data_IF_455078827524
#
_entry.id   IF_455078827524
#
_cell.length_a   1.000
_cell.length_b   1.000
_cell.length_c   1.000
_cell.angle_alpha   90.00
_cell.angle_beta   90.00
_cell.angle_gamma   90.00
#
_symmetry.space_group_name_H-M   'P 1'
#
loop_
_entity.id
_entity.type
_entity.pdbx_description
1 polymer ?
#
# COMPACT_ATOMS: atom_id res chain seq x y z
N UNK A 1 -29.12 10.87 -40.52
CA UNK A 1 -27.82 10.04 -40.08
C UNK A 1 -28.05 8.71 -39.13
N UNK A 2 -28.19 7.68 -39.48
CA UNK A 2 -27.95 6.40 -38.69
C UNK A 2 -26.75 6.13 -38.73
N UNK A 3 -26.15 6.73 -37.50
CA UNK A 3 -24.92 6.12 -37.06
C UNK A 3 -25.24 4.52 -36.60
N UNK A 4 -25.30 3.83 -37.25
CA UNK A 4 -24.79 2.35 -37.10
C UNK A 4 -23.98 1.68 -36.35
N UNK A 5 -23.39 2.50 -35.40
CA UNK A 5 -22.48 2.03 -34.41
C UNK A 5 -22.69 1.04 -33.29
N UNK A 6 -22.71 -0.04 -33.66
CA UNK A 6 -22.83 -1.20 -32.93
C UNK A 6 -22.78 -0.32 -31.29
N UNK A 7 -23.81 -0.87 -30.80
CA UNK A 7 -23.48 -0.42 -29.31
C UNK A 7 -22.46 -1.43 -28.62
N UNK A 8 -21.70 -2.58 -28.80
CA UNK A 8 -20.27 -3.14 -28.71
C UNK A 8 -19.42 -2.47 -28.39
N UNK A 9 -19.00 -1.71 -29.98
CA UNK A 9 -18.16 -0.71 -30.05
C UNK A 9 -17.54 0.28 -28.97
N UNK A 10 -18.88 0.89 -28.41
CA UNK A 10 -19.16 1.52 -27.26
C UNK A 10 -18.65 1.17 -25.78
N UNK A 11 -19.50 0.36 -25.70
CA UNK A 11 -19.04 -0.73 -24.60
C UNK A 11 -17.75 -1.20 -24.49
N UNK A 12 -17.30 -1.76 -25.15
CA UNK A 12 -15.95 -2.33 -25.07
C UNK A 12 -15.14 -0.88 -24.84
N UNK A 13 -15.11 0.22 -25.47
CA UNK A 13 -14.43 1.13 -25.67
C UNK A 13 -14.27 1.63 -23.81
N UNK A 14 -15.50 1.79 -23.64
CA UNK A 14 -15.75 2.22 -22.00
C UNK A 14 -15.22 1.08 -20.88
N UNK A 15 -15.75 -0.21 -21.44
CA UNK A 15 -14.99 -1.50 -20.52
C UNK A 15 -13.72 -1.29 -20.51
N UNK A 16 -13.06 -1.20 -21.57
CA UNK A 16 -11.27 -1.54 -21.52
C UNK A 16 -10.74 -0.62 -20.14
N UNK A 17 -10.73 0.56 -20.68
CA UNK A 17 -9.91 1.49 -19.89
C UNK A 17 -10.22 1.62 -18.30
N UNK A 18 -11.61 1.13 -17.85
CA UNK A 18 -12.52 0.70 -16.26
C UNK A 18 -11.41 -0.48 -15.87
N UNK A 19 -11.15 -1.80 -16.87
CA UNK A 19 -10.57 -2.71 -16.38
C UNK A 19 -9.35 -2.54 -15.91
N UNK A 20 -8.08 -1.63 -16.93
CA UNK A 20 -7.13 -1.23 -16.59
C UNK A 20 -7.23 -0.82 -15.62
N UNK A 21 -7.86 0.69 -15.31
CA UNK A 21 -7.92 1.33 -14.08
C UNK A 21 -8.16 0.44 -12.70
N UNK A 22 -8.88 -0.59 -12.74
CA UNK A 22 -9.48 -1.38 -11.79
C UNK A 22 -8.08 -2.23 -11.20
N UNK A 23 -7.53 -2.90 -12.07
CA UNK A 23 -6.53 -4.03 -12.32
C UNK A 23 -5.11 -2.92 -11.52
N UNK A 24 -5.05 -1.55 -12.42
CA UNK A 24 -3.71 -0.73 -11.88
C UNK A 24 -4.04 -0.51 -10.33
N UNK A 25 -5.27 -0.04 -9.67
CA UNK A 25 -5.24 0.19 -8.63
C UNK A 25 -5.25 -0.83 -7.38
N UNK A 26 -5.81 -2.26 -7.68
CA UNK A 26 -4.95 -3.32 -7.48
C UNK A 26 -3.79 -3.86 -7.13
N UNK A 27 -3.26 -3.82 -8.30
CA UNK A 27 -1.63 -3.87 -8.49
C UNK A 27 -1.14 -3.22 -7.39
N UNK A 28 -1.89 -1.88 -7.59
CA UNK A 28 -1.25 -0.87 -6.59
C UNK A 28 -1.24 -0.94 -4.81
N UNK A 29 -2.02 -1.97 -4.33
CA UNK A 29 -2.42 -1.83 -3.53
C UNK A 29 -1.49 -3.19 -2.57
N UNK A 30 -1.69 -4.13 -3.75
CA UNK A 30 -0.93 -5.97 -3.15
C UNK A 30 0.77 -4.88 -3.26
N UNK A 31 0.98 -4.64 -4.26
CA UNK A 31 2.87 -3.74 -3.84
C UNK A 31 2.46 -3.20 -2.25
N UNK A 32 1.93 -2.19 -2.43
CA UNK A 32 2.05 -1.51 -0.41
C UNK A 32 1.55 -2.55 0.56
N UNK A 33 0.99 -3.72 0.23
CA UNK A 33 0.92 -4.76 1.01
C UNK A 33 2.20 -5.37 1.04
N UNK A 34 2.72 -5.86 0.33
CA UNK A 34 4.00 -6.63 -0.09
C UNK A 34 5.73 -5.72 0.64
N UNK A 35 5.43 -4.61 0.50
CA UNK A 35 6.40 -3.78 0.90
C UNK A 35 5.86 -3.40 2.72
N UNK A 36 4.57 -3.61 2.90
CA UNK A 36 4.18 -3.26 4.78
C UNK A 36 4.76 -4.97 5.36
N UNK A 37 4.54 -6.27 4.45
CA UNK A 37 4.85 -7.40 5.01
C UNK A 37 6.33 -7.59 5.22
N UNK A 38 6.80 -7.10 4.34
CA UNK A 38 8.34 -7.32 3.94
C UNK A 38 9.00 -6.47 5.20
N UNK A 39 8.65 -5.04 5.59
CA UNK A 39 8.39 -4.19 6.92
C UNK A 39 8.40 -5.22 7.99
N UNK A 40 7.26 -5.39 8.05
CA UNK A 40 7.10 -6.90 9.96
C UNK A 40 7.92 -7.72 9.66
N UNK A 41 8.52 -8.01 8.42
CA UNK A 41 9.50 -9.48 8.61
C UNK A 41 9.98 -9.36 9.18
N UNK A 42 11.43 -8.24 8.62
CA UNK A 42 12.33 -7.69 8.94
C UNK A 42 12.71 -7.55 10.41
N UNK A 43 11.88 -6.31 10.55
CA UNK A 43 10.88 -6.05 11.95
C UNK A 43 11.33 -7.01 13.28
N UNK A 44 10.30 -8.02 12.82
CA UNK A 44 10.31 -8.98 13.94
C UNK A 44 11.15 -10.15 14.00
N UNK A 45 12.17 -10.34 12.50
CA UNK A 45 13.20 -11.38 12.57
C UNK A 45 14.71 -10.18 13.74
N UNK A 46 14.21 -9.07 13.76
CA UNK A 46 15.83 -8.34 14.11
C UNK A 46 15.03 -8.56 15.68
N UNK A 47 13.97 -8.16 16.17
CA UNK A 47 13.46 -8.75 17.46
C UNK A 47 13.47 -10.21 18.20
N UNK A 48 13.69 -11.53 17.12
CA UNK A 48 13.44 -12.42 17.46
C UNK A 48 14.98 -12.67 17.88
N UNK A 49 16.18 -12.45 16.73
CA UNK A 49 17.33 -12.14 17.06
C UNK A 49 17.49 -11.77 18.54
N UNK A 50 17.53 -10.73 18.40
CA UNK A 50 17.62 -9.61 19.86
C UNK A 50 17.33 -10.73 21.31
N UNK A 51 16.04 -11.13 20.99
CA UNK A 51 15.43 -11.98 21.77
C UNK A 51 16.05 -13.41 22.58
N UNK A 52 16.97 -13.92 21.16
CA UNK A 52 17.67 -15.27 21.03
C UNK A 52 19.20 -14.81 22.11
N UNK A 53 19.77 -13.95 22.08
CA UNK A 53 20.98 -13.37 22.90
C UNK A 53 20.98 -12.82 24.83
N UNK A 54 19.79 -13.06 25.15
CA UNK A 54 19.42 -13.29 26.43
C UNK A 54 20.45 -13.63 27.34
N UNK A 55 21.01 -14.78 27.02
CA UNK A 55 22.16 -15.27 27.81
C UNK A 55 23.15 -15.20 27.33
N UNK A 56 23.74 -14.23 26.59
CA UNK A 56 25.52 -13.96 26.38
C UNK A 56 26.07 -13.37 27.16
N UNK A 57 27.02 -14.11 28.22
CA UNK A 57 28.07 -13.23 28.87
C UNK A 57 28.45 -12.23 28.94
N UNK A 58 28.78 -11.49 27.75
CA UNK A 58 29.53 -9.98 27.16
C UNK A 58 28.31 -9.12 26.81
N UNK A 59 27.21 -9.57 26.77
CA UNK A 59 25.84 -8.32 26.63
C UNK A 59 25.59 -7.75 27.81
N UNK A 60 25.50 -6.02 27.77
CA UNK A 60 24.65 -5.38 28.58
C UNK A 60 23.41 -5.80 29.08
N UNK A 61 23.58 -6.01 30.38
CA UNK A 61 22.02 -6.59 30.91
C UNK A 61 20.74 -5.46 30.59
N UNK A 62 21.50 -4.47 29.93
CA UNK A 62 19.68 -3.13 29.05
C UNK A 62 19.80 -3.79 27.99
N UNK A 63 20.94 -4.23 27.77
CA UNK A 63 20.84 -4.15 25.82
C UNK A 63 19.03 -4.54 25.59
N UNK A 64 18.67 -5.61 25.82
CA UNK A 64 17.53 -6.40 25.61
C UNK A 64 16.06 -5.20 25.66
N UNK A 65 16.44 -4.31 26.29
CA UNK A 65 14.88 -3.37 26.94
C UNK A 65 15.65 -2.47 25.99
N UNK A 66 16.42 -1.54 25.77
CA UNK A 66 17.21 -1.01 25.14
C UNK A 66 17.03 -0.96 23.25
N UNK A 67 17.19 -2.14 23.19
CA UNK A 67 17.01 -2.84 21.78
C UNK A 67 15.60 -2.61 21.51
N UNK A 68 14.37 -3.28 22.55
CA UNK A 68 13.03 -3.50 22.10
C UNK A 68 12.43 -2.21 22.21
N UNK A 69 12.66 -1.30 23.48
CA UNK A 69 12.38 -0.09 22.73
C UNK A 69 12.61 1.07 21.40
N UNK A 70 13.98 0.68 20.94
CA UNK A 70 14.37 1.41 19.83
C UNK A 70 13.23 0.78 19.02
N UNK A 71 13.40 -0.22 18.47
CA UNK A 71 12.55 -1.06 17.56
C UNK A 71 10.95 -0.64 17.64
N UNK A 72 10.77 -1.02 19.37
CA UNK A 72 9.04 -0.18 19.34
C UNK A 72 9.15 1.19 18.96
N UNK A 73 9.77 2.61 19.09
CA UNK A 73 9.87 3.66 18.53
C UNK A 73 10.01 3.74 17.31
N UNK A 74 11.07 3.08 16.55
CA UNK A 74 11.33 2.94 15.03
C UNK A 74 9.68 2.64 14.39
N UNK A 75 9.09 1.90 14.98
CA UNK A 75 8.16 0.68 14.49
C UNK A 75 6.56 2.35 14.73
N UNK A 76 6.67 2.67 15.37
CA UNK A 76 6.06 3.50 15.96
C UNK A 76 5.90 5.08 15.14
N UNK A 77 7.11 5.24 15.05
CA UNK A 77 7.56 6.45 14.13
C UNK A 77 6.77 6.08 12.39
N UNK A 78 7.27 4.80 12.07
CA UNK A 78 7.28 4.40 10.59
C UNK A 78 5.75 4.74 10.62
N UNK A 79 4.98 3.76 11.49
CA UNK A 79 3.54 4.35 11.56
C UNK A 79 2.84 5.81 11.55
N UNK A 80 3.39 6.42 12.24
CA UNK A 80 3.28 7.61 12.54
C UNK A 80 3.29 8.19 11.01
N UNK A 81 4.48 8.25 10.36
CA UNK A 81 4.66 9.28 9.07
C UNK A 81 3.37 8.58 8.06
N UNK A 82 3.20 7.13 8.22
CA UNK A 82 2.13 6.93 6.88
C UNK A 82 0.44 6.93 7.42
N UNK A 83 0.51 7.46 8.72
CA UNK A 83 -0.88 7.96 9.43
C UNK A 83 -1.07 9.56 9.53
N UNK A 84 0.14 10.11 9.15
CA UNK A 84 0.34 11.50 8.83
C UNK A 84 -0.63 12.01 8.30
N UNK A 85 -1.40 13.41 7.77
CA UNK A 85 -1.94 14.13 7.02
C UNK A 85 -0.95 15.18 6.53
N UNK A 86 -0.10 15.81 7.44
CA UNK A 86 0.28 17.21 7.24
C UNK A 86 2.22 16.65 7.04
N UNK A 87 2.78 17.48 6.55
CA UNK A 87 3.70 17.42 5.83
C UNK A 87 5.03 17.62 7.25
N UNK A 88 4.52 18.90 8.45
CA UNK A 88 5.24 18.80 9.37
C UNK A 88 5.38 17.56 10.31
N UNK A 89 3.94 16.40 10.30
CA UNK A 89 4.19 15.71 10.92
C UNK A 89 4.95 14.69 10.62
N UNK A 90 4.57 14.46 9.05
CA UNK A 90 5.24 13.65 7.91
C UNK A 90 7.04 13.63 8.58
N UNK A 91 7.49 15.15 8.46
CA UNK A 91 8.95 15.37 8.42
C UNK A 91 9.59 15.23 9.99
N UNK A 92 8.66 15.44 10.89
CA UNK A 92 8.76 14.84 12.44
C UNK A 92 9.26 13.17 12.30
N UNK A 93 8.12 12.84 12.20
CA UNK A 93 7.74 11.26 11.99
C UNK A 93 8.91 10.18 11.59
N UNK A 94 9.73 10.85 10.31
CA UNK A 94 10.31 10.36 9.50
C UNK A 94 12.00 10.71 10.13
N UNK A 95 12.01 11.93 10.45
CA UNK A 95 13.21 12.11 11.48
C UNK A 95 13.58 11.55 12.34
N UNK A 96 12.46 11.23 13.36
CA UNK A 96 12.81 9.92 14.50
C UNK A 96 12.90 8.71 14.24
N UNK A 97 12.31 8.08 12.88
CA UNK A 97 12.56 7.23 12.65
C UNK A 97 14.27 6.56 12.36
N UNK A 98 14.77 7.73 11.44
CA UNK A 98 16.16 7.46 11.35
C UNK A 98 17.04 7.62 12.27
N UNK A 99 16.68 8.54 13.21
CA UNK A 99 17.38 8.60 14.75
C UNK A 99 16.93 7.09 15.54
N UNK A 100 16.17 6.83 15.18
CA UNK A 100 15.99 5.96 16.29
C UNK A 100 16.87 4.37 15.09
N UNK A 101 16.96 4.63 13.92
CA UNK A 101 17.25 3.32 13.22
C UNK A 101 18.92 3.87 13.59
N UNK A 102 19.30 4.89 13.71
CA UNK A 102 21.06 4.89 14.03
C UNK A 102 21.44 4.38 15.40
N UNK A 103 20.24 4.39 15.90
CA UNK A 103 20.65 4.00 17.56
C UNK A 103 20.46 2.57 17.75
N UNK A 104 19.96 1.90 16.68
CA UNK A 104 19.89 0.56 16.26
C UNK A 104 21.00 0.45 15.85
N UNK A 105 21.79 0.66 15.02
CA UNK A 105 22.80 0.41 14.63
C UNK A 105 23.64 0.82 15.31
N UNK A 106 24.13 1.07 16.02
CA UNK A 106 24.73 1.52 17.25
C UNK A 106 24.58 0.11 18.31
N UNK A 107 23.24 -0.03 18.78
CA UNK A 107 23.32 -1.61 19.76
C UNK A 107 24.01 -2.40 18.94
N UNK A 108 24.20 -2.73 17.58
CA UNK A 108 24.43 -3.83 16.56
C UNK A 108 26.14 -3.79 16.73
N UNK A 109 26.58 -2.36 16.76
CA UNK A 109 27.98 -2.52 17.11
C UNK A 109 28.12 -3.14 18.31
N UNK A 110 27.58 -2.80 19.20
CA UNK A 110 27.57 -3.10 20.61
C UNK A 110 27.32 -5.24 20.82
N UNK A 111 26.79 -5.45 19.96
CA UNK A 111 27.00 -6.79 19.54
C UNK A 111 28.46 -7.17 18.60
N UNK A 112 28.79 -6.79 17.96
CA UNK A 112 30.07 -6.80 17.41
C UNK A 112 31.31 -7.42 18.27
N UNK A 113 31.01 -6.67 19.37
CA UNK A 113 32.52 -6.85 20.39
C UNK A 113 32.06 -7.52 21.34
N UNK A 114 30.68 -8.15 21.34
CA UNK A 114 30.20 -9.18 22.60
C UNK A 114 30.88 -10.90 21.92
N UNK A 115 30.28 -11.75 22.52
CA UNK A 115 30.85 -13.21 21.97
C UNK A 115 29.66 -13.68 20.91
N UNK A 116 28.88 -12.90 20.76
CA UNK A 116 27.79 -13.75 19.73
C UNK A 116 28.38 -13.91 18.18
N UNK A 117 28.52 -15.11 17.72
CA UNK A 117 28.48 -15.57 16.90
C UNK A 117 28.84 -14.35 15.17
N UNK A 118 30.03 -13.86 14.58
CA UNK A 118 29.77 -12.49 13.42
C UNK A 118 28.53 -13.21 12.47
N UNK A 119 28.07 -14.37 12.11
CA UNK A 119 27.02 -14.75 11.35
C UNK A 119 25.67 -14.38 12.02
N UNK A 120 25.56 -14.63 13.20
CA UNK A 120 24.54 -13.55 13.61
C UNK A 120 24.45 -12.25 13.91
N UNK A 121 25.13 -11.80 14.30
CA UNK A 121 25.79 -10.34 14.18
C UNK A 121 25.15 -9.90 12.48
N UNK A 122 25.87 -9.91 11.38
CA UNK A 122 25.19 -10.51 10.34
C UNK A 122 23.98 -10.54 9.94
N UNK A 123 23.45 -11.20 10.58
CA UNK A 123 22.04 -11.63 10.36
C UNK A 123 21.04 -10.37 10.85
N UNK A 124 21.64 -10.07 11.89
CA UNK A 124 20.77 -8.85 12.62
C UNK A 124 20.88 -7.36 11.60
N UNK A 125 21.84 -7.04 11.15
CA UNK A 125 22.56 -6.14 10.47
C UNK A 125 21.64 -6.18 9.27
N UNK A 126 21.94 -7.30 8.16
CA UNK A 126 20.75 -7.51 7.34
C UNK A 126 19.45 -7.21 7.49
N UNK A 127 18.91 -7.62 8.34
CA UNK A 127 17.20 -7.78 9.12
C UNK A 127 17.01 -6.42 9.44
N UNK A 128 17.96 -5.62 9.62
CA UNK A 128 17.61 -4.06 9.73
C UNK A 128 17.49 -3.52 8.32
N UNK A 129 18.78 -3.51 7.89
CA UNK A 129 18.65 -3.14 6.47
C UNK A 129 17.51 -3.87 5.64
N UNK A 130 17.22 -5.09 5.47
CA UNK A 130 15.69 -5.24 4.93
C UNK A 130 14.59 -4.55 5.18
N UNK A 131 14.61 -4.20 6.74
CA UNK A 131 13.33 -3.68 7.51
C UNK A 131 13.50 -2.42 6.51
N UNK A 132 14.77 -1.46 6.58
CA UNK A 132 14.85 -0.26 6.14
C UNK A 132 13.92 -0.01 4.77
N UNK A 133 14.63 -0.78 4.30
CA UNK A 133 14.50 -0.59 2.61
C UNK A 133 12.93 -0.71 2.36
N UNK A 134 12.28 -1.63 2.83
CA UNK A 134 11.05 -2.11 2.68
C UNK A 134 9.64 -0.96 3.33
N UNK A 135 10.36 -0.43 4.28
CA UNK A 135 10.14 0.98 4.63
C UNK A 135 10.16 1.60 3.50
N UNK A 136 11.77 2.29 2.76
CA UNK A 136 11.45 2.78 2.00
C UNK A 136 10.54 2.90 0.82
N UNK A 137 11.04 1.56 0.19
CA UNK A 137 9.84 1.84 -0.66
C UNK A 137 8.07 2.08 -0.50
N UNK A 138 7.84 1.36 1.29
CA UNK A 138 6.16 1.52 1.79
C UNK A 138 6.17 2.79 1.18
N UNK A 139 7.10 3.59 2.11
CA UNK A 139 7.17 5.35 2.01
C UNK A 139 7.19 5.93 0.22
N UNK A 140 7.97 5.45 -0.32
CA UNK A 140 7.54 6.25 -1.86
C UNK A 140 6.05 5.86 -2.28
N UNK A 141 5.79 4.31 -2.23
CA UNK A 141 4.10 4.48 -2.63
C UNK A 141 2.93 5.27 -2.31
N UNK A 142 3.65 5.03 -0.73
CA UNK A 142 2.59 6.55 0.90
C UNK A 142 2.65 7.93 -0.03
N UNK A 143 4.07 8.45 -0.75
CA UNK A 143 4.37 9.57 -0.88
C UNK A 143 3.66 9.74 -2.25
N UNK A 144 3.87 9.18 -3.18
CA UNK A 144 3.76 9.01 -5.10
C UNK A 144 2.22 8.50 -4.46
N UNK A 145 1.07 9.84 -4.68
CA UNK A 145 -0.17 9.98 -4.66
C UNK A 145 -0.74 9.38 -5.75
N UNK A 146 -1.87 8.34 -5.68
CA UNK A 146 -2.65 7.81 -6.93
C UNK A 146 -3.06 9.01 -7.70
N UNK A 147 -2.42 9.25 -9.01
CA UNK A 147 -2.64 10.34 -9.79
C UNK A 147 -4.38 10.16 -9.69
N UNK A 148 -5.04 11.44 -9.24
CA UNK A 148 -6.18 11.72 -9.19
C UNK A 148 -6.81 11.36 -10.83
N UNK A 149 -6.70 11.04 -11.73
CA UNK A 149 -6.25 11.07 -13.08
C UNK A 149 -7.96 9.54 -12.80
N UNK A 150 -7.34 8.27 -12.13
CA UNK A 150 -8.21 7.41 -12.28
C UNK A 150 -8.99 7.14 -11.38
N UNK A 151 -9.31 8.35 -10.40
CA UNK A 151 -10.90 8.24 -9.11
C UNK A 151 -11.74 9.82 -10.37
N UNK A 152 -10.86 10.56 -10.91
CA UNK A 152 -11.91 11.11 -11.98
C UNK A 152 -12.46 10.29 -13.34
N UNK A 153 -11.43 9.60 -13.65
CA UNK A 153 -11.80 8.37 -15.38
C UNK A 153 -13.03 7.83 -14.60
N UNK A 154 -12.91 6.85 -13.43
CA UNK A 154 -14.34 6.14 -12.75
C UNK A 154 -15.32 6.74 -12.91
N UNK A 155 -15.41 8.34 -12.28
CA UNK A 155 -16.35 9.03 -11.95
C UNK A 155 -16.72 9.41 -13.50
N UNK A 156 -16.28 9.63 -14.39
CA UNK A 156 -16.65 10.36 -15.82
C UNK A 156 -17.19 8.72 -16.61
N UNK A 157 -17.21 7.72 -16.37
CA UNK A 157 -16.91 6.48 -16.52
C UNK A 157 -19.07 6.21 -16.52
N UNK A 158 -18.80 6.40 -15.08
CA UNK A 158 -19.94 6.22 -14.41
C UNK A 158 -21.38 7.14 -14.97
N UNK A 159 -20.84 8.20 -15.27
CA UNK A 159 -21.88 9.28 -15.25
C UNK A 159 -21.98 9.19 -17.51
N UNK A 160 -20.93 8.85 -17.63
CA UNK A 160 -21.12 9.06 -19.52
C UNK A 160 -22.54 7.16 -19.96
N UNK A 161 -21.75 6.33 -18.98
CA UNK A 161 -22.35 4.87 -19.37
C UNK A 161 -23.98 5.65 -19.32
N UNK A 162 -25.18 5.46 -18.46
CA UNK A 162 -26.49 6.02 -18.69
C UNK A 162 -26.63 7.02 -19.49
N UNK A 163 -25.22 8.12 -20.58
CA UNK A 163 -25.94 9.29 -21.22
C UNK A 163 -26.04 8.27 -22.80
N UNK A 164 -25.12 7.01 -22.92
CA UNK A 164 -24.64 6.15 -24.07
C UNK A 164 -25.88 5.54 -24.02
N UNK A 165 -26.31 4.46 -23.01
CA UNK A 165 -27.15 3.47 -23.17
C UNK A 165 -28.25 3.84 -22.98
N UNK A 166 -29.12 4.82 -22.25
CA UNK A 166 -30.28 5.40 -21.79
C UNK A 166 -31.63 5.31 -23.46
N UNK A 167 -30.65 6.04 -24.49
CA UNK A 167 -31.10 6.00 -25.81
C UNK A 167 -31.55 5.02 -26.29
N UNK A 168 -31.13 3.42 -26.22
CA UNK A 168 -30.92 2.75 -26.77
C UNK A 168 -31.73 1.98 -25.91
N UNK A 169 -31.78 1.82 -24.64
CA UNK A 169 -33.04 0.74 -24.01
C UNK A 169 -34.35 1.78 -24.34
N UNK A 170 -34.61 3.07 -24.52
CA UNK A 170 -35.37 3.90 -24.98
C UNK A 170 -36.37 3.35 -26.46
N UNK A 171 -34.96 3.20 -27.79
CA UNK A 171 -35.39 3.10 -28.71
C UNK A 171 -35.88 1.22 -28.47
N UNK A 172 -35.39 0.02 -27.80
CA UNK A 172 -35.79 -1.16 -27.63
C UNK A 172 -37.49 -1.29 -26.90
N UNK A 173 -37.51 -0.29 -25.86
CA UNK A 173 -39.31 -0.30 -25.24
C UNK A 173 -40.33 0.06 -26.63
N UNK A 174 -39.83 0.94 -27.54
CA UNK A 174 -40.58 1.55 -28.96
C UNK A 174 -40.59 0.44 -29.58
N UNK A 175 -39.70 -0.78 -29.95
CA UNK A 175 -39.64 -1.72 -30.62
C UNK A 175 -40.48 -3.13 -30.25
N UNK A 176 -41.17 -3.17 -29.38
CA UNK A 176 -42.01 -4.17 -28.77
C UNK A 176 -41.79 -5.07 -27.74
N UNK A 177 -40.38 -4.93 -27.49
CA UNK A 177 -39.51 -5.11 -25.84
C UNK A 177 -39.91 -4.24 -24.58
N UNK A 178 -40.93 -4.16 -23.72
CA UNK A 178 -40.89 -2.95 -22.90
C UNK A 178 -40.27 -3.59 -21.51
N UNK A 179 -40.21 -4.80 -21.35
CA UNK A 179 -39.76 -5.93 -20.20
C UNK A 179 -38.49 -5.84 -20.42
N UNK A 180 -37.81 -5.97 -21.36
CA UNK A 180 -36.24 -5.87 -21.55
C UNK A 180 -35.69 -4.32 -21.09
N UNK A 181 -36.80 -3.25 -21.58
CA UNK A 181 -36.30 -1.85 -21.78
C UNK A 181 -36.44 -1.90 -20.20
N UNK A 182 -36.88 -2.03 -19.56
CA UNK A 182 -37.70 -1.39 -18.28
C UNK A 182 -36.49 -1.93 -17.27
N UNK A 183 -35.96 -3.69 -17.68
CA UNK A 183 -35.44 -3.90 -16.70
C UNK A 183 -33.82 -3.28 -17.05
N UNK A 184 -33.37 -3.46 -18.22
CA UNK A 184 -32.29 -2.55 -18.43
C UNK A 184 -31.88 -1.03 -17.81
N UNK A 185 -32.68 -0.54 -17.91
CA UNK A 185 -33.57 1.07 -17.59
C UNK A 185 -33.00 0.49 -16.13
N UNK A 186 -34.08 0.14 -15.41
CA UNK A 186 -33.71 -0.04 -13.65
C UNK A 186 -32.25 -0.28 -13.35
N UNK A 187 -31.37 -1.53 -13.87
CA UNK A 187 -29.88 -1.61 -13.76
C UNK A 187 -29.27 -0.48 -13.52
N UNK A 188 -29.50 0.27 -14.55
CA UNK A 188 -28.76 1.36 -14.85
C UNK A 188 -28.84 2.68 -14.11
N UNK A 189 -30.26 2.53 -13.44
CA UNK A 189 -30.67 3.78 -12.44
C UNK A 189 -30.26 3.02 -11.33
N UNK A 190 -29.83 2.38 -10.40
CA UNK A 190 -29.62 2.16 -9.42
C UNK A 190 -28.68 2.37 -9.09
N UNK A 191 -28.11 2.97 -7.85
CA UNK A 191 -27.27 4.06 -7.47
C UNK A 191 -25.84 3.13 -7.30
N UNK A 192 -24.85 3.12 -7.47
CA UNK A 192 -23.60 2.32 -7.33
C UNK A 192 -22.69 2.96 -5.84
#
# INVERSE_FOLDING_TARGET
>A
WYLNIQPTVFLNTLLFPLSFTVNAAYQRRECGLQHFANFKAGVLSLCLLHRGWRFEPNLPTDFLDCSRDCIRTAFGAARAYLMARNEVEKHQSLKLFYETVAEITLLNDVLRLSDVPPPLVAAAVRDLKEAMGAFEALRAYADYRTPSTIRIFIHLLIYIIPLVLTPYFAHLATQGHPALAIAGGALIALPF
#
